data_IF_003300378617
#
_entry.id   IF_003300378617
#
_cell.length_a   1.000
_cell.length_b   1.000
_cell.length_c   1.000
_cell.angle_alpha   90.00
_cell.angle_beta   90.00
_cell.angle_gamma   90.00
#
_symmetry.space_group_name_H-M   'P 1'
#
loop_
_entity.id
_entity.type
_entity.pdbx_description
1 polymer ?
#
# COMPACT_ATOMS: atom_id res chain seq x y z
N UNK A 1 4.69 4.75 24.85
CA UNK A 1 3.93 5.62 23.74
C UNK A 1 2.34 5.64 24.41
N UNK A 2 2.03 6.82 24.39
CA UNK A 2 0.70 7.36 24.82
C UNK A 2 -0.59 6.23 23.76
N UNK A 3 -0.80 5.38 24.73
CA UNK A 3 -1.98 4.67 24.45
C UNK A 3 -3.12 4.70 24.15
N UNK A 4 -3.72 6.02 23.97
CA UNK A 4 -4.13 6.85 22.99
C UNK A 4 -4.08 6.79 21.49
N UNK A 5 -2.52 6.35 21.24
CA UNK A 5 -2.65 6.27 19.69
C UNK A 5 -2.57 4.93 19.02
N UNK A 6 -3.32 4.34 19.80
CA UNK A 6 -3.48 2.91 19.51
C UNK A 6 -4.59 1.91 19.39
N UNK A 7 -4.81 1.45 18.56
CA UNK A 7 -6.60 0.89 18.91
C UNK A 7 -6.24 0.09 20.16
N UNK A 8 -7.29 -1.42 20.10
CA UNK A 8 -7.43 -2.09 21.16
C UNK A 8 -6.86 -3.34 20.73
N UNK A 9 -6.34 -2.95 19.31
CA UNK A 9 -6.52 -4.23 18.48
C UNK A 9 -4.57 -4.53 18.06
N UNK A 10 -3.90 -3.15 18.41
CA UNK A 10 -2.49 -3.11 18.30
C UNK A 10 -2.27 -2.00 17.21
N UNK A 11 -2.91 -1.53 16.72
CA UNK A 11 -3.01 -0.84 14.82
C UNK A 11 -2.56 0.74 15.33
N UNK A 12 -1.78 1.33 14.74
CA UNK A 12 -1.47 3.02 14.88
C UNK A 12 -2.77 3.48 14.43
N UNK A 13 -3.09 4.46 15.12
CA UNK A 13 -4.53 5.43 14.67
C UNK A 13 -4.41 6.43 13.91
N UNK A 14 -4.42 6.43 12.44
CA UNK A 14 -3.94 7.47 11.31
C UNK A 14 -5.65 8.23 10.88
N UNK A 15 -5.40 9.07 10.39
CA UNK A 15 -6.52 9.87 9.91
C UNK A 15 -6.20 9.60 8.18
N UNK A 16 -7.25 10.16 7.72
CA UNK A 16 -7.55 10.10 6.26
C UNK A 16 -6.35 10.42 5.10
N UNK A 17 -5.60 10.73 5.30
CA UNK A 17 -4.09 11.43 4.94
C UNK A 17 -3.20 10.06 5.51
N UNK A 18 -3.39 9.01 6.00
CA UNK A 18 -2.46 8.24 7.13
C UNK A 18 -1.38 9.12 8.01
N UNK A 19 -1.84 10.10 8.60
CA UNK A 19 -1.22 11.02 9.67
C UNK A 19 -1.69 10.74 10.90
N UNK A 20 -0.71 10.39 11.64
CA UNK A 20 -0.98 10.28 12.87
C UNK A 20 -2.39 11.19 13.91
N UNK A 21 -3.29 9.85 14.36
CA UNK A 21 -4.61 10.82 14.34
C UNK A 21 -4.48 11.67 16.86
N UNK A 22 -3.93 12.41 15.91
CA UNK A 22 -3.21 13.55 17.26
C UNK A 22 -2.51 15.00 16.75
N UNK A 23 -3.17 15.64 17.36
CA UNK A 23 -3.13 17.38 17.34
C UNK A 23 -1.03 17.22 17.80
N UNK A 24 -0.87 16.83 18.85
CA UNK A 24 0.35 16.34 19.07
C UNK A 24 1.49 16.57 18.25
N UNK A 25 1.09 15.56 17.29
CA UNK A 25 2.01 14.84 16.56
C UNK A 25 1.54 15.02 15.15
N UNK A 26 0.94 16.18 14.34
CA UNK A 26 0.94 16.38 13.41
C UNK A 26 1.65 16.01 11.91
N UNK A 27 3.26 15.79 12.53
CA UNK A 27 4.65 15.56 11.38
C UNK A 27 4.74 14.13 11.08
N UNK A 28 3.96 13.22 12.49
CA UNK A 28 4.20 11.65 12.32
C UNK A 28 3.28 11.33 11.12
N UNK A 29 3.41 10.07 10.76
CA UNK A 29 2.52 9.27 9.43
C UNK A 29 2.63 7.99 9.48
N UNK A 30 2.05 6.66 9.45
CA UNK A 30 1.86 5.47 9.45
C UNK A 30 1.23 4.96 8.42
N UNK A 31 1.80 3.77 7.51
CA UNK A 31 1.62 3.08 6.55
C UNK A 31 1.29 1.63 6.73
N UNK A 32 0.67 1.44 5.58
CA UNK A 32 0.75 -0.74 5.71
C UNK A 32 0.02 -0.93 6.73
N UNK A 33 0.43 -2.25 7.29
CA UNK A 33 0.03 -3.67 7.96
C UNK A 33 -0.12 -2.95 9.66
N UNK A 34 0.86 -2.10 10.06
CA UNK A 34 0.52 -1.27 11.49
C UNK A 34 -0.37 -0.25 11.88
N UNK A 35 -0.62 0.31 10.36
CA UNK A 35 -1.70 1.41 10.71
C UNK A 35 -2.79 0.95 10.78
N UNK A 36 -3.94 1.61 11.62
CA UNK A 36 -5.30 1.27 11.55
C UNK A 36 -6.02 2.21 9.75
N UNK A 37 -5.62 1.93 8.76
CA UNK A 37 -6.10 2.57 7.91
C UNK A 37 -6.52 1.60 6.90
N UNK A 38 -7.94 1.98 6.55
CA UNK A 38 -9.00 1.01 6.17
C UNK A 38 -8.46 0.21 4.54
N UNK A 39 -7.43 0.54 4.30
CA UNK A 39 -6.99 -0.31 2.98
C UNK A 39 -6.52 -1.74 3.35
N UNK A 40 -6.56 -2.52 2.84
CA UNK A 40 -6.16 -4.47 2.67
C UNK A 40 -4.69 -3.83 3.22
N UNK A 41 -4.57 -5.15 3.97
CA UNK A 41 -3.24 -5.26 4.55
C UNK A 41 -2.43 -6.01 3.83
N UNK A 42 -1.94 -5.59 2.81
CA UNK A 42 -0.83 -5.94 1.80
C UNK A 42 0.02 -5.10 1.29
N UNK A 43 1.29 -5.44 0.99
CA UNK A 43 2.45 -5.30 0.33
C UNK A 43 1.88 -3.91 -0.74
N UNK A 44 1.08 -4.19 -1.50
CA UNK A 44 0.75 -3.70 -2.87
C UNK A 44 -0.41 -2.13 -2.34
N UNK A 45 -0.95 -2.15 -1.50
CA UNK A 45 -1.26 -1.49 -0.97
C UNK A 45 -0.51 -0.63 -0.02
N UNK A 46 0.52 -0.81 0.64
CA UNK A 46 1.09 -0.56 1.64
C UNK A 46 2.18 0.46 0.73
N UNK A 47 2.68 -0.05 -0.48
CA UNK A 47 3.49 0.48 -2.02
C UNK A 47 3.04 1.73 -2.07
N UNK A 48 1.18 1.95 -2.50
CA UNK A 48 0.20 2.62 -3.18
C UNK A 48 0.09 3.81 -2.17
N UNK A 49 0.32 3.51 -1.19
CA UNK A 49 0.10 4.23 0.01
C UNK A 49 1.35 5.44 0.52
N UNK A 50 2.39 4.54 0.21
CA UNK A 50 3.95 5.56 0.10
C UNK A 50 4.12 6.74 -0.57
N UNK A 51 3.88 5.70 -2.26
CA UNK A 51 3.88 6.95 -3.27
C UNK A 51 3.01 8.16 -3.35
N UNK A 52 1.60 7.22 -2.66
CA UNK A 52 0.51 8.25 -2.42
C UNK A 52 1.16 9.74 -1.30
N UNK A 53 1.73 9.28 0.16
CA UNK A 53 2.15 10.35 1.38
C UNK A 53 3.51 10.94 0.32
N UNK A 54 4.55 10.02 -0.13
CA UNK A 54 5.44 10.65 -1.04
C UNK A 54 5.61 12.04 -1.76
N UNK A 55 4.55 11.93 -3.02
CA UNK A 55 4.37 13.04 -3.35
C UNK A 55 3.83 13.67 -2.64
N UNK A 56 2.86 14.02 -1.27
CA UNK A 56 2.70 15.07 -1.02
C UNK A 56 3.30 15.49 -0.02
N UNK A 57 4.57 14.39 0.69
CA UNK A 57 4.98 14.90 1.47
C UNK A 57 6.95 16.26 0.33
N UNK A 58 6.63 15.82 -0.56
CA UNK A 58 7.41 16.04 -1.74
C UNK A 58 6.78 17.99 -1.88
N UNK A 59 6.08 17.78 -1.86
CA UNK A 59 4.83 19.65 -1.86
C UNK A 59 5.22 19.87 -0.90
N UNK A 60 5.10 19.43 0.17
CA UNK A 60 5.33 20.20 2.28
C UNK A 60 6.82 20.47 1.75
N UNK A 61 7.82 19.46 1.70
CA UNK A 61 9.24 19.95 1.37
C UNK A 61 9.59 21.12 0.69
N UNK A 62 9.01 21.64 -0.52
CA UNK A 62 8.97 22.38 -1.83
C UNK A 62 8.64 23.45 -1.17
N UNK A 63 7.55 23.94 0.00
CA UNK A 63 7.05 24.91 0.88
C UNK A 63 5.75 25.28 -0.27
N UNK A 64 5.55 24.41 -1.24
CA UNK A 64 4.19 24.23 -1.84
C UNK A 64 3.14 24.41 -1.03
N UNK A 65 2.92 23.23 -0.61
CA UNK A 65 1.39 22.93 1.01
C UNK A 65 2.33 23.13 1.89
N UNK A 66 1.39 23.58 2.91
CA UNK A 66 2.01 24.00 4.17
C UNK A 66 1.80 22.37 5.02
N UNK A 67 1.15 21.49 4.62
CA UNK A 67 1.06 19.99 5.46
C UNK A 67 0.35 19.04 4.04
N UNK A 68 0.52 17.75 4.45
CA UNK A 68 -0.15 17.19 3.66
C UNK A 68 -2.14 17.04 3.09
N UNK A 69 -2.91 17.37 2.10
CA UNK A 69 -3.24 18.13 2.00
C UNK A 69 -4.72 17.05 1.48
N UNK A 70 -3.89 15.84 0.55
CA UNK A 70 -4.62 14.82 -0.14
C UNK A 70 -5.70 13.77 0.82
N UNK A 71 -6.97 12.90 1.02
CA UNK A 71 -6.54 11.66 1.59
C UNK A 71 -6.10 10.68 0.31
N UNK A 72 -5.45 9.60 0.91
CA UNK A 72 -5.48 8.46 0.34
C UNK A 72 -6.72 7.83 -0.44
N UNK A 73 -6.41 7.26 -1.73
CA UNK A 73 -7.85 6.94 -2.02
C UNK A 73 -8.50 5.99 -1.87
N UNK A 74 -9.85 6.04 -1.52
CA UNK A 74 -10.39 4.62 -0.83
C UNK A 74 -10.22 3.15 -1.74
N UNK A 75 -9.42 2.02 -1.45
CA UNK A 75 -9.60 0.96 -2.45
C UNK A 75 -11.48 0.16 -2.48
N UNK A 76 -11.73 0.62 -3.43
CA UNK A 76 -13.10 -0.27 -3.99
C UNK A 76 -13.21 -1.59 -3.87
N UNK A 77 -11.93 -2.37 -4.75
CA UNK A 77 -11.92 -3.84 -5.15
C UNK A 77 -10.69 -4.10 -4.96
N UNK A 78 -10.36 -4.94 -4.12
CA UNK A 78 -9.33 -5.74 -3.70
C UNK A 78 -8.43 -6.60 -4.82
N UNK A 79 -7.21 -6.26 -5.40
CA UNK A 79 -6.75 -7.01 -6.06
C UNK A 79 -6.75 -8.27 -5.70
N UNK A 80 -6.60 -9.23 -6.15
CA UNK A 80 -5.78 -10.64 -5.48
C UNK A 80 -5.40 -11.60 -6.62
N UNK A 81 -4.67 -12.32 -6.37
CA UNK A 81 -3.39 -13.19 -7.06
C UNK A 81 -3.35 -14.08 -6.60
N UNK A 82 -3.65 -15.92 -6.70
CA UNK A 82 -3.44 -17.16 -5.85
C UNK A 82 -3.29 -18.24 -7.47
N UNK A 83 -1.53 -17.89 -7.52
CA UNK A 83 -0.93 -19.07 -8.07
C UNK A 83 -1.73 -20.47 -7.80
N UNK A 84 -1.49 -21.53 -8.54
CA UNK A 84 -1.83 -22.62 -8.13
C UNK A 84 -0.56 -23.33 -8.94
N UNK A 85 0.23 -23.76 -8.50
CA UNK A 85 2.04 -23.91 -9.10
C UNK A 85 2.09 -23.36 -9.98
N UNK A 86 3.29 -23.87 -10.66
CA UNK A 86 3.84 -22.79 -12.13
C UNK A 86 2.57 -22.24 -13.00
N UNK A 87 2.00 -23.05 -13.13
CA UNK A 87 1.05 -22.80 -14.44
C UNK A 87 -0.69 -22.48 -14.29
N UNK A 88 -1.16 -22.27 -13.06
CA UNK A 88 -2.33 -22.37 -12.62
C UNK A 88 -2.43 -21.74 -11.67
N UNK A 89 -3.63 -20.83 -11.63
CA UNK A 89 -4.23 -19.85 -10.63
C UNK A 89 -5.07 -18.92 -11.22
N UNK A 90 -6.20 -18.00 -10.42
CA UNK A 90 -6.82 -17.42 -10.50
C UNK A 90 -6.57 -15.98 -10.27
N UNK A 91 -6.90 -14.74 -10.66
CA UNK A 91 -6.52 -13.83 -10.25
C UNK A 91 -7.96 -12.61 -10.93
N UNK A 92 -8.14 -11.81 -9.79
CA UNK A 92 -9.27 -10.85 -9.91
C UNK A 92 -8.00 -9.66 -9.71
N UNK A 93 -8.33 -8.71 -10.83
CA UNK A 93 -7.82 -7.41 -10.96
C UNK A 93 -8.57 -6.44 -10.65
N UNK A 94 -8.02 -5.48 -9.87
CA UNK A 94 -8.75 -4.27 -9.47
C UNK A 94 -9.40 -3.44 -10.56
N UNK A 95 -9.33 -3.65 -11.76
CA UNK A 95 -9.86 -3.13 -13.23
C UNK A 95 -11.39 -2.86 -13.45
N UNK A 96 -12.10 -2.22 -13.86
CA UNK A 96 -13.32 -2.58 -14.77
C UNK A 96 -14.65 -3.07 -13.43
N UNK A 97 -14.15 -2.86 -12.36
CA UNK A 97 -15.11 -3.38 -11.69
C UNK A 97 -14.81 -4.71 -10.49
N UNK A 98 -14.09 -5.32 -10.54
CA UNK A 98 -13.28 -6.37 -10.43
C UNK A 98 -12.92 -7.75 -11.25
N UNK A 99 -12.14 -7.53 -12.25
CA UNK A 99 -12.56 -8.65 -13.52
C UNK A 99 -11.67 -9.78 -13.31
N UNK A 100 -12.52 -11.06 -13.30
CA UNK A 100 -11.31 -12.51 -12.89
C UNK A 100 -10.47 -12.68 -14.45
N UNK A 101 -9.43 -12.94 -14.22
CA UNK A 101 -8.78 -13.71 -14.77
C UNK A 101 -7.80 -15.21 -14.81
N UNK A 102 -8.01 -16.05 -15.77
CA UNK A 102 -7.32 -16.97 -15.22
C UNK A 102 -6.06 -17.13 -15.84
N UNK A 103 -5.16 -18.44 -15.80
CA UNK A 103 -4.30 -19.20 -15.43
C UNK A 103 -3.18 -18.56 -16.57
N UNK A 104 -3.55 -17.78 -17.52
CA UNK A 104 -1.86 -16.85 -18.09
C UNK A 104 -1.56 -15.74 -17.28
N UNK A 105 -2.60 -15.12 -17.33
CA UNK A 105 -2.39 -13.70 -16.29
C UNK A 105 -1.84 -14.14 -14.80
N UNK A 106 -2.24 -15.05 -14.36
CA UNK A 106 -1.73 -15.66 -12.64
C UNK A 106 -0.12 -15.66 -12.94
N UNK A 107 -0.21 -16.92 -14.56
CA UNK A 107 1.92 -17.62 -14.75
C UNK A 107 2.30 -16.16 -15.04
N UNK A 108 2.02 -14.95 -15.77
CA UNK A 108 2.70 -14.03 -16.43
C UNK A 108 3.18 -12.65 -15.12
N UNK A 109 2.66 -12.78 -13.97
CA UNK A 109 2.85 -11.72 -13.23
C UNK A 109 3.24 -12.32 -12.08
N UNK A 110 2.98 -13.43 -11.35
CA UNK A 110 2.71 -13.72 -9.88
C UNK A 110 3.61 -14.72 -9.71
N UNK A 111 3.56 -15.98 -10.77
CA UNK A 111 4.66 -17.38 -11.06
C UNK A 111 5.54 -16.93 -11.85
N UNK A 112 5.95 -15.72 -12.25
CA UNK A 112 7.08 -15.48 -13.08
C UNK A 112 8.25 -15.13 -12.15
N UNK A 113 7.93 -14.09 -11.02
CA UNK A 113 8.97 -13.89 -10.19
C UNK A 113 8.98 -13.21 -8.42
N UNK A 114 6.95 -13.95 -8.39
CA UNK A 114 6.53 -13.33 -7.24
C UNK A 114 6.41 -11.93 -6.79
N UNK A 115 6.84 -10.87 -7.90
CA UNK A 115 6.73 -9.15 -7.85
C UNK A 115 8.47 -9.33 -7.26
N UNK A 116 9.30 -10.14 -6.80
CA UNK A 116 10.94 -10.26 -6.33
C UNK A 116 11.68 -8.88 -7.36
N UNK A 117 11.79 -8.72 -8.70
CA UNK A 117 11.92 -7.96 -9.70
C UNK A 117 11.31 -6.62 -9.56
N UNK A 118 10.23 -6.11 -9.24
CA UNK A 118 9.86 -5.17 -8.93
C UNK A 118 10.23 -4.48 -7.45
N UNK A 119 9.56 -4.97 -6.66
CA UNK A 119 10.25 -4.89 -5.13
C UNK A 119 11.91 -4.57 -5.17
N UNK A 120 12.68 -4.82 -5.82
CA UNK A 120 13.93 -4.88 -6.07
C UNK A 120 14.51 -3.43 -6.73
N UNK A 121 13.69 -3.48 -7.87
CA UNK A 121 13.90 -2.37 -9.05
C UNK A 121 13.38 -1.04 -7.93
N UNK A 122 11.87 -0.90 -7.53
CA UNK A 122 11.56 0.08 -6.19
C UNK A 122 12.48 0.56 -5.23
N UNK A 123 12.99 -0.42 -4.87
CA UNK A 123 14.16 0.32 -3.84
C UNK A 123 15.16 0.91 -4.27
N UNK A 124 15.47 0.55 -5.89
CA UNK A 124 16.62 1.20 -6.85
C UNK A 124 17.70 -0.11 -6.63
N UNK A 125 17.84 -1.23 -6.51
CA UNK A 125 18.63 -2.11 -6.20
C UNK A 125 17.94 -3.36 -7.52
N UNK A 126 19.05 -4.30 -7.52
CA UNK A 126 18.93 -5.10 -8.39
C UNK A 126 18.62 -6.65 -7.71
N UNK A 127 18.08 -7.85 -8.70
CA UNK A 127 17.45 -8.79 -7.71
C UNK A 127 19.04 -9.67 -7.60
N UNK A 128 19.47 -10.52 -6.33
CA UNK A 128 20.54 -10.90 -6.33
C UNK A 128 20.46 -12.77 -7.04
N UNK A 129 21.34 -12.95 -7.68
CA UNK A 129 21.91 -13.74 -8.61
C UNK A 129 21.62 -15.42 -7.48
#
# INVERSE_FOLDING_TARGET
MDASLVTAEGFIKVNSKLQLDSNQYSNIYALGDASNSPAPKRMYYAGLQGKHLGAELALVARKTQSNVSKPFPKVEIVGTMLPLGPNGGVSQLPVMGGVVMGNLITKSIKSKDYFAGMAWKNLGAVVPN
#
